data_IF_267715245180
#
_entry.id   IF_267715245180
#
_cell.length_a   1.000
_cell.length_b   1.000
_cell.length_c   1.000
_cell.angle_alpha   90.00
_cell.angle_beta   90.00
_cell.angle_gamma   90.00
#
_symmetry.space_group_name_H-M   'P 1'
#
loop_
_entity.id
_entity.type
_entity.pdbx_description
1 polymer ?
#
# COMPACT_ATOMS: atom_id res chain seq x y z
N UNK A 1 15.11 -14.28 -7.53
CA UNK A 1 15.21 -12.74 -8.11
C UNK A 1 13.63 -11.96 -7.66
N UNK A 2 13.88 -11.64 -6.43
CA UNK A 2 12.25 -10.72 -6.17
C UNK A 2 11.31 -9.66 -7.53
N UNK A 3 10.59 -10.07 -8.00
CA UNK A 3 9.62 -9.22 -8.86
C UNK A 3 8.45 -8.63 -8.10
N UNK A 4 8.31 -7.51 -8.72
CA UNK A 4 7.10 -6.93 -8.02
C UNK A 4 5.84 -7.20 -8.44
N UNK A 5 6.02 -8.52 -9.55
CA UNK A 5 4.40 -8.94 -9.67
C UNK A 5 4.34 -10.12 -8.77
N UNK A 6 5.56 -11.03 -8.27
CA UNK A 6 5.25 -11.88 -7.34
C UNK A 6 4.23 -11.83 -6.41
N UNK A 7 3.40 -13.05 -6.12
CA UNK A 7 2.54 -13.42 -5.22
C UNK A 7 1.70 -12.15 -5.07
N UNK A 8 0.81 -12.11 -6.50
CA UNK A 8 -0.31 -11.05 -6.69
C UNK A 8 -1.44 -12.24 -6.25
N UNK A 9 -2.43 -12.09 -5.40
CA UNK A 9 -3.73 -13.09 -5.43
C UNK A 9 -4.83 -12.68 -6.61
N UNK A 10 -5.18 -13.23 -7.28
CA UNK A 10 -6.41 -13.41 -7.91
C UNK A 10 -7.67 -12.37 -7.53
N UNK A 11 -8.14 -12.54 -6.01
CA UNK A 11 -8.75 -11.26 -5.70
C UNK A 11 -8.30 -11.07 -4.67
N UNK A 12 -8.61 -10.09 -3.82
CA UNK A 12 -8.41 -9.36 -2.78
C UNK A 12 -9.64 -8.41 -2.44
N UNK A 13 -9.71 -7.97 -0.78
CA UNK A 13 -10.98 -7.11 -0.42
C UNK A 13 -10.76 -5.83 0.01
N UNK A 14 -9.26 -6.11 0.49
CA UNK A 14 -8.88 -4.25 0.65
C UNK A 14 -7.51 -4.53 -0.13
N UNK A 15 -6.60 -3.22 -0.06
CA UNK A 15 -5.42 -3.00 -0.64
C UNK A 15 -4.40 -3.59 0.41
N UNK A 16 -3.15 -4.72 -0.13
CA UNK A 16 -2.21 -4.80 0.61
C UNK A 16 -1.09 -4.00 0.58
N UNK A 17 -0.25 -3.96 1.48
CA UNK A 17 0.37 -3.06 1.56
C UNK A 17 2.08 -3.98 1.96
N UNK A 18 2.78 -4.11 1.43
CA UNK A 18 4.01 -4.52 1.04
C UNK A 18 5.19 -3.50 1.03
N UNK A 19 6.28 -3.57 2.27
CA UNK A 19 7.84 -3.22 2.43
C UNK A 19 8.04 -3.46 1.77
N UNK A 20 9.18 -2.73 0.72
CA UNK A 20 10.23 -3.65 -0.04
C UNK A 20 11.56 -3.15 0.18
N UNK A 21 11.88 -1.77 0.56
CA UNK A 21 12.83 -1.18 1.32
C UNK A 21 12.34 -0.10 2.24
N UNK A 22 13.03 -0.19 3.40
CA UNK A 22 12.68 0.59 4.44
C UNK A 22 14.30 1.18 4.85
N UNK A 23 14.53 2.22 5.16
CA UNK A 23 15.42 2.74 5.95
C UNK A 23 15.29 4.12 6.37
N UNK A 24 16.10 4.81 7.48
CA UNK A 24 16.31 5.96 7.56
C UNK A 24 15.34 7.02 7.23
N UNK A 25 15.61 7.37 6.02
CA UNK A 25 14.98 8.24 5.02
C UNK A 25 14.02 7.94 4.00
N UNK A 26 14.16 6.84 3.60
CA UNK A 26 13.31 6.37 2.55
C UNK A 26 12.59 5.24 2.91
N UNK A 27 11.89 5.08 2.38
CA UNK A 27 10.41 3.34 2.23
C UNK A 27 10.10 3.32 0.82
N UNK A 28 10.32 2.60 0.57
CA UNK A 28 10.00 1.80 -1.04
C UNK A 28 8.75 0.74 -0.59
N UNK A 29 7.64 1.02 -0.88
CA UNK A 29 6.29 0.21 -0.42
C UNK A 29 6.01 -0.48 -1.67
N UNK A 30 5.27 -1.67 -2.03
CA UNK A 30 4.35 -2.21 -2.76
C UNK A 30 2.82 -1.91 -2.29
N UNK A 31 2.04 -1.39 -3.37
CA UNK A 31 0.68 -1.18 -3.00
C UNK A 31 0.03 -2.40 -4.28
N UNK A 32 -0.55 -3.22 -3.60
CA UNK A 32 -2.01 -4.08 -4.48
C UNK A 32 -3.12 -3.84 -4.10
N UNK A 33 -3.55 -2.94 -5.33
CA UNK A 33 -5.52 -2.86 -4.88
C UNK A 33 -5.93 -3.20 -6.31
N UNK A 34 -7.62 -3.46 -6.00
CA UNK A 34 -8.34 -4.10 -6.97
C UNK A 34 -9.73 -3.51 -7.17
N UNK A 35 -9.67 -2.35 -7.91
CA UNK A 35 -10.75 -1.59 -7.98
C UNK A 35 -10.99 -0.34 -6.58
N UNK A 36 -10.02 -0.36 -5.60
CA UNK A 36 -10.23 0.69 -4.76
C UNK A 36 -9.65 1.99 -5.30
N UNK A 37 -11.03 2.85 -4.44
CA UNK A 37 -10.55 4.19 -4.76
C UNK A 37 -10.55 5.19 -3.62
N UNK A 38 -9.58 6.33 -3.80
CA UNK A 38 -9.67 7.03 -2.53
C UNK A 38 -10.93 8.06 -2.27
N UNK A 39 -11.13 8.07 -0.67
CA UNK A 39 -12.34 8.44 -0.13
C UNK A 39 -12.71 10.01 -0.89
N UNK A 40 -13.81 9.98 -0.81
CA UNK A 40 -13.99 11.92 -1.28
C UNK A 40 -13.07 13.01 -0.43
N UNK A 41 -13.01 12.62 0.30
CA UNK A 41 -12.49 13.91 1.79
C UNK A 41 -11.58 12.96 2.01
N UNK A 42 -10.47 13.98 2.39
CA UNK A 42 -9.11 13.68 3.49
C UNK A 42 -8.24 13.08 2.91
N UNK A 43 -8.08 13.04 1.59
CA UNK A 43 -6.90 12.56 0.97
C UNK A 43 -5.50 13.56 0.99
N UNK A 44 -5.29 14.57 1.36
CA UNK A 44 -4.50 15.15 1.25
C UNK A 44 -4.06 15.47 3.43
N UNK A 45 -5.14 14.94 4.22
CA UNK A 45 -4.84 14.77 5.36
C UNK A 45 -3.39 13.76 6.04
N UNK A 46 -2.38 13.68 5.68
CA UNK A 46 -1.18 12.88 5.96
C UNK A 46 -1.18 12.46 7.41
N UNK A 47 -1.85 11.92 8.62
CA UNK A 47 -1.76 11.78 9.79
C UNK A 47 -1.08 10.03 9.70
N UNK A 48 0.08 9.46 10.04
CA UNK A 48 0.09 8.48 10.31
C UNK A 48 -0.03 7.79 12.00
N UNK A 49 -0.89 7.07 11.94
CA UNK A 49 -0.73 6.51 13.13
C UNK A 49 -1.39 4.89 12.88
N UNK A 50 -0.54 3.84 13.44
CA UNK A 50 -0.73 2.83 13.40
C UNK A 50 -1.39 2.02 12.05
N UNK A 51 -0.97 1.91 10.98
CA UNK A 51 -0.95 1.27 9.57
C UNK A 51 -2.05 0.83 9.14
N UNK A 52 -3.50 1.20 9.69
CA UNK A 52 -4.45 1.07 8.53
C UNK A 52 -4.71 2.37 7.62
N UNK A 53 -4.75 1.65 6.07
CA UNK A 53 -4.38 2.50 4.92
C UNK A 53 -5.86 2.59 4.06
N UNK A 54 -6.06 3.05 3.81
CA UNK A 54 -7.90 3.01 3.53
C UNK A 54 -8.79 3.20 4.52
#
# INVERSE_FOLDING_TARGET
MSNIYDDVPSSILDEIFNDIITTENVRIERIISHGHSSPEQGWYTKMKTNGLWC
#
